data_IF_183291792324
#
_entry.id   IF_183291792324
#
_cell.length_a   1.000
_cell.length_b   1.000
_cell.length_c   1.000
_cell.angle_alpha   90.00
_cell.angle_beta   90.00
_cell.angle_gamma   90.00
#
_symmetry.space_group_name_H-M   'P 1'
#
loop_
_entity.id
_entity.type
_entity.pdbx_description
1 polymer ?
#
# COMPACT_ATOMS: atom_id res chain seq x y z
N UNK A 1 56.26 -36.96 74.45
CA UNK A 1 54.82 -36.25 73.97
C UNK A 1 54.60 -35.62 72.57
N UNK A 2 53.91 -36.27 72.11
CA UNK A 2 53.44 -36.31 70.39
C UNK A 2 52.01 -35.43 70.40
N UNK A 3 52.44 -34.68 69.36
CA UNK A 3 51.33 -33.86 68.87
C UNK A 3 51.08 -34.20 67.64
N UNK A 4 49.31 -34.92 67.55
CA UNK A 4 49.28 -35.77 66.41
C UNK A 4 48.46 -34.56 65.40
N UNK A 5 48.82 -34.69 64.59
CA UNK A 5 48.20 -33.55 63.01
C UNK A 5 47.31 -34.20 62.46
N UNK A 6 46.03 -33.03 62.57
CA UNK A 6 44.52 -34.26 62.26
C UNK A 6 44.73 -33.26 61.15
N UNK A 7 44.51 -34.19 60.27
CA UNK A 7 44.25 -34.24 58.45
C UNK A 7 42.52 -33.81 58.10
N UNK A 8 42.59 -32.73 57.52
CA UNK A 8 41.35 -32.32 57.06
C UNK A 8 41.64 -32.15 56.13
N UNK A 9 40.19 -33.40 55.23
CA UNK A 9 39.82 -33.58 53.87
C UNK A 9 38.87 -32.75 53.70
N UNK A 10 39.11 -31.55 52.88
CA UNK A 10 38.35 -30.98 52.04
C UNK A 10 37.50 -31.77 50.78
N UNK A 11 36.31 -31.91 50.97
CA UNK A 11 35.42 -32.29 49.89
C UNK A 11 35.41 -30.65 49.12
N UNK A 12 35.59 -31.09 47.80
CA UNK A 12 35.54 -30.11 46.65
C UNK A 12 34.04 -30.87 45.78
N UNK A 13 32.88 -30.30 46.54
CA UNK A 13 32.00 -30.88 45.53
C UNK A 13 31.85 -29.60 43.88
N UNK A 14 32.22 -30.28 43.09
CA UNK A 14 32.06 -30.21 42.16
C UNK A 14 30.55 -29.55 41.19
N UNK A 15 29.82 -28.84 41.86
CA UNK A 15 28.73 -28.33 41.18
C UNK A 15 28.52 -28.38 39.37
N UNK A 16 28.29 -29.26 38.90
CA UNK A 16 27.75 -28.92 37.07
C UNK A 16 26.71 -28.86 37.08
N UNK A 17 26.93 -27.48 36.37
CA UNK A 17 25.55 -26.11 36.32
C UNK A 17 25.53 -26.97 34.88
N UNK A 18 24.38 -27.50 34.11
CA UNK A 18 23.69 -27.87 33.57
C UNK A 18 23.41 -26.72 32.46
N UNK A 19 23.68 -25.96 31.72
CA UNK A 19 22.84 -24.96 30.86
C UNK A 19 21.85 -25.29 29.96
N UNK A 20 20.99 -25.37 29.99
CA UNK A 20 19.58 -25.70 29.29
C UNK A 20 19.72 -24.72 28.48
N UNK A 21 20.31 -24.66 27.21
CA UNK A 21 19.36 -24.32 26.24
C UNK A 21 17.80 -24.03 25.21
N UNK A 22 17.08 -23.18 26.11
CA UNK A 22 16.20 -23.22 25.81
C UNK A 22 15.88 -23.00 23.98
N UNK A 23 15.76 -23.42 23.77
CA UNK A 23 15.11 -23.14 21.97
C UNK A 23 14.29 -22.65 21.69
N UNK A 24 14.24 -21.18 21.70
CA UNK A 24 12.64 -20.51 21.85
C UNK A 24 12.42 -20.78 20.20
N UNK A 25 11.52 -21.49 19.38
CA UNK A 25 11.37 -21.94 18.18
C UNK A 25 10.27 -20.69 17.84
N UNK A 26 10.53 -20.12 17.04
CA UNK A 26 9.75 -19.07 16.61
C UNK A 26 8.73 -19.68 15.72
N UNK A 27 7.48 -19.57 16.72
CA UNK A 27 6.19 -19.96 15.22
C UNK A 27 6.71 -18.80 14.20
N UNK A 28 5.81 -18.82 13.14
CA UNK A 28 5.75 -18.04 12.33
C UNK A 28 4.16 -17.64 12.49
N UNK A 29 3.65 -16.43 12.73
CA UNK A 29 2.14 -15.99 12.65
C UNK A 29 1.21 -16.74 11.74
N UNK A 30 0.55 -17.40 12.46
CA UNK A 30 -0.87 -18.30 11.22
C UNK A 30 -1.43 -17.11 10.29
N UNK A 31 -1.06 -17.46 9.30
CA UNK A 31 -1.92 -16.19 8.63
C UNK A 31 -3.41 -16.34 8.81
N UNK A 32 -4.01 -15.06 8.73
CA UNK A 32 -5.24 -14.59 9.17
C UNK A 32 -6.06 -14.95 7.65
N UNK A 33 -7.59 -15.16 7.91
CA UNK A 33 -8.26 -15.34 6.38
C UNK A 33 -8.36 -14.10 5.76
N UNK A 34 -8.37 -13.30 6.16
CA UNK A 34 -7.84 -12.45 5.13
C UNK A 34 -6.44 -12.13 4.50
N UNK A 35 -5.33 -12.86 5.56
CA UNK A 35 -4.45 -13.25 4.05
C UNK A 35 -3.83 -14.11 2.78
N UNK A 36 -5.24 -15.56 3.39
CA UNK A 36 -5.55 -16.57 2.60
C UNK A 36 -6.09 -15.77 1.61
N UNK A 37 -7.30 -14.95 1.39
CA UNK A 37 -7.67 -14.57 0.19
C UNK A 37 -6.92 -13.53 -0.32
N UNK A 38 -6.01 -12.95 0.24
CA UNK A 38 -4.86 -11.98 -0.38
C UNK A 38 -4.38 -12.88 -1.64
N UNK A 39 -3.66 -13.82 -1.35
CA UNK A 39 -2.91 -14.78 -2.39
C UNK A 39 -3.35 -15.60 -2.77
N UNK A 40 -4.93 -15.34 -3.34
CA UNK A 40 -5.43 -16.25 -4.01
C UNK A 40 -6.28 -15.43 -5.03
N UNK A 41 -5.67 -13.91 -5.03
CA UNK A 41 -6.02 -13.02 -5.90
C UNK A 41 -4.77 -12.99 -6.98
N UNK A 42 -5.44 -13.49 -8.73
CA UNK A 42 -4.51 -13.67 -9.63
C UNK A 42 -4.37 -12.24 -10.51
N UNK A 43 -5.15 -11.25 -10.04
CA UNK A 43 -5.09 -10.00 -10.65
C UNK A 43 -3.22 -9.52 -10.89
N UNK A 44 -2.87 -9.61 -12.30
CA UNK A 44 -1.61 -9.03 -12.63
C UNK A 44 -1.17 -7.23 -11.66
N UNK A 45 0.27 -7.42 -11.30
CA UNK A 45 0.82 -6.21 -10.53
C UNK A 45 -0.16 -5.95 -9.43
N UNK A 46 -1.25 -6.90 -8.86
CA UNK A 46 -2.15 -6.31 -7.61
C UNK A 46 -1.06 -6.43 -6.36
N UNK A 47 -1.95 -5.52 -5.25
CA UNK A 47 -1.25 -4.78 -3.96
C UNK A 47 -2.19 -4.29 -3.10
N UNK A 48 -1.73 -4.76 -1.94
CA UNK A 48 -3.17 -4.00 -0.43
C UNK A 48 -1.80 -3.05 -0.41
N UNK A 49 -2.52 -1.26 -0.44
CA UNK A 49 -1.99 -0.54 0.12
C UNK A 49 -1.74 -0.17 1.59
N UNK A 50 -3.39 -0.20 1.69
CA UNK A 50 -3.70 -0.42 3.52
C UNK A 50 -5.17 -1.31 3.25
N UNK A 51 -6.04 -1.29 4.76
CA UNK A 51 -6.78 -1.95 4.61
C UNK A 51 -8.04 -1.47 3.82
N UNK A 52 -8.45 -0.33 3.49
CA UNK A 52 -8.90 0.13 2.06
C UNK A 52 -8.89 0.76 1.23
N UNK A 53 -7.82 0.25 0.70
CA UNK A 53 -6.85 0.45 -0.69
C UNK A 53 -6.18 -0.66 -1.04
N UNK A 54 -6.93 -0.90 -2.28
CA UNK A 54 -6.32 -2.10 -3.26
C UNK A 54 -6.14 -1.47 -4.69
N UNK A 55 -4.55 -2.09 -5.38
CA UNK A 55 -4.12 -1.33 -6.82
C UNK A 55 -4.25 -2.52 -7.37
N UNK A 56 -4.15 -2.57 -8.99
CA UNK A 56 -3.77 -3.88 -9.67
C UNK A 56 -3.96 -2.97 -11.57
N UNK A 57 -3.95 -4.26 -11.91
CA UNK A 57 -4.49 -4.40 -13.21
C UNK A 57 -5.91 -4.70 -13.60
N UNK A 58 -6.39 -4.16 -14.86
CA UNK A 58 -7.55 -4.71 -15.17
C UNK A 58 -8.15 -5.78 -15.11
N UNK A 59 -8.96 -6.03 -14.08
CA UNK A 59 -9.49 -7.63 -14.13
C UNK A 59 -10.20 -8.35 -14.73
N UNK A 60 -9.96 -9.27 -14.98
CA UNK A 60 -10.84 -10.46 -15.86
C UNK A 60 -12.33 -10.73 -15.17
N UNK A 61 -13.38 -11.31 -16.03
CA UNK A 61 -14.18 -11.25 -15.90
C UNK A 61 -14.75 -12.36 -14.06
N UNK A 62 -13.66 -13.45 -14.11
CA UNK A 62 -13.76 -13.92 -12.90
C UNK A 62 -13.14 -13.31 -11.54
N UNK A 63 -12.43 -11.98 -11.38
CA UNK A 63 -11.57 -11.72 -10.54
C UNK A 63 -12.79 -11.12 -9.83
N UNK A 64 -14.02 -10.17 -9.99
CA UNK A 64 -14.24 -9.29 -9.70
C UNK A 64 -15.44 -9.98 -8.40
N UNK A 65 -15.75 -10.92 -8.19
CA UNK A 65 -16.13 -12.12 -7.21
C UNK A 65 -14.44 -12.20 -6.22
N UNK A 66 -13.71 -12.15 -6.75
CA UNK A 66 -12.61 -12.61 -5.90
C UNK A 66 -12.54 -10.98 -5.19
N UNK A 67 -12.48 -10.10 -5.53
CA UNK A 67 -12.52 -8.50 -5.25
C UNK A 67 -13.50 -8.48 -4.31
N UNK A 68 -14.68 -8.90 -4.76
CA UNK A 68 -15.92 -8.80 -3.71
C UNK A 68 -15.60 -9.65 -2.45
N UNK A 69 -14.83 -10.92 -2.58
CA UNK A 69 -15.23 -11.66 -1.63
C UNK A 69 -13.79 -11.11 -0.39
N UNK A 70 -13.02 -10.18 -1.04
CA UNK A 70 -11.49 -9.54 -0.06
C UNK A 70 -12.59 -8.32 0.34
N UNK A 71 -13.73 -8.29 0.13
CA UNK A 71 -14.83 -6.89 1.15
C UNK A 71 -14.77 -5.61 -0.34
N UNK A 72 -13.65 -5.64 -1.04
CA UNK A 72 -13.58 -4.58 -2.43
C UNK A 72 -15.52 -4.28 -2.29
N UNK A 73 -15.73 -2.80 -2.21
CA UNK A 73 -16.98 -1.95 -2.23
C UNK A 73 -17.09 -1.62 -3.53
N UNK A 74 -16.16 -0.88 -3.98
CA UNK A 74 -15.90 0.17 -5.13
C UNK A 74 -14.74 0.08 -6.17
N UNK A 75 -14.98 -0.48 -7.38
CA UNK A 75 -13.74 -0.26 -8.58
C UNK A 75 -13.85 1.14 -8.85
N UNK A 76 -12.11 1.69 -9.39
CA UNK A 76 -11.79 2.94 -9.89
C UNK A 76 -11.33 2.41 -11.30
N UNK A 77 -12.09 2.70 -12.10
CA UNK A 77 -11.15 2.38 -13.72
C UNK A 77 -10.37 3.54 -13.70
N UNK A 78 -8.96 3.67 -14.20
CA UNK A 78 -8.21 5.24 -14.56
C UNK A 78 -8.24 5.07 -16.18
N UNK A 79 -9.03 4.21 -17.07
CA UNK A 79 -8.86 4.27 -18.54
C UNK A 79 -9.56 5.17 -18.84
N UNK A 80 -9.58 6.16 -20.13
CA UNK A 80 -9.80 6.52 -20.93
C UNK A 80 -10.73 6.04 -21.66
N UNK A 81 -10.05 4.44 -21.96
CA UNK A 81 -10.81 3.87 -23.13
C UNK A 81 -10.69 2.10 -22.51
N UNK A 82 -11.26 2.61 -21.73
CA UNK A 82 -11.48 1.25 -20.56
C UNK A 82 -13.08 0.24 -21.21
N UNK A 83 -13.29 -1.17 -20.68
CA UNK A 83 -14.02 -2.02 -21.02
C UNK A 83 -15.43 -1.54 -20.99
N UNK A 84 -16.70 -1.79 -21.69
CA UNK A 84 -17.50 -0.85 -21.73
C UNK A 84 -18.15 -2.03 -20.64
N UNK A 85 -18.40 -3.10 -21.26
CA UNK A 85 -19.22 -4.22 -20.26
C UNK A 85 -18.44 -3.91 -18.29
N UNK A 86 -17.53 -3.62 -18.29
CA UNK A 86 -16.94 -3.35 -16.56
C UNK A 86 -18.07 -3.02 -15.52
N UNK A 87 -18.13 -1.78 -15.67
CA UNK A 87 -19.26 -1.41 -15.16
C UNK A 87 -20.49 -2.40 -14.91
N UNK A 88 -20.73 -2.89 -15.49
CA UNK A 88 -22.08 -4.41 -15.48
C UNK A 88 -21.49 -5.70 -14.77
N UNK A 89 -19.96 -5.73 -14.79
CA UNK A 89 -19.30 -6.93 -14.20
C UNK A 89 -19.17 -6.21 -12.66
N UNK A 90 -18.93 -5.44 -12.53
CA UNK A 90 -18.68 -5.14 -11.31
C UNK A 90 -19.94 -4.65 -10.23
N UNK A 91 -21.24 -4.33 -10.90
CA UNK A 91 -22.36 -4.11 -10.23
C UNK A 91 -23.18 -5.70 -10.08
N UNK A 92 -22.84 -6.64 -10.76
CA UNK A 92 -22.97 -8.07 -10.58
C UNK A 92 -22.19 -8.67 -9.84
N UNK A 93 -21.14 -8.52 -9.14
CA UNK A 93 -20.35 -8.52 -8.30
C UNK A 93 -20.71 -8.11 -7.00
N UNK A 94 -21.69 -7.29 -6.85
CA UNK A 94 -22.60 -6.70 -5.83
C UNK A 94 -21.58 -4.93 -5.19
N UNK A 95 -20.62 -4.62 -6.16
CA UNK A 95 -19.76 -3.18 -6.43
C UNK A 95 -20.28 -2.14 -6.91
N UNK A 96 -19.36 -0.80 -6.16
CA UNK A 96 -19.64 0.35 -7.38
C UNK A 96 -18.89 0.69 -8.28
N UNK A 97 -19.25 0.90 -9.44
CA UNK A 97 -18.04 1.60 -10.32
C UNK A 97 -18.29 2.75 -10.68
N UNK A 98 -17.11 3.63 -10.43
CA UNK A 98 -16.30 4.73 -11.25
C UNK A 98 -14.95 4.39 -12.53
N UNK A 99 -15.19 5.30 -13.09
CA UNK A 99 -14.43 5.62 -14.57
C UNK A 99 -13.94 7.02 -14.23
N UNK A 100 -12.59 7.22 -14.20
CA UNK A 100 -11.57 8.97 -13.83
C UNK A 100 -10.72 8.58 -15.20
N UNK A 101 -11.45 8.66 -16.64
CA UNK A 101 -10.30 8.78 -17.91
C UNK A 101 -9.17 9.34 -17.70
N UNK A 102 -8.11 8.54 -17.82
CA UNK A 102 -6.47 9.18 -18.00
C UNK A 102 -6.07 8.43 -19.21
N UNK A 103 -5.26 9.18 -19.58
CA UNK A 103 -4.26 8.55 -20.76
C UNK A 103 -2.85 8.46 -19.84
N UNK A 104 -1.75 8.04 -20.53
CA UNK A 104 -0.73 7.31 -20.36
C UNK A 104 0.26 8.77 -20.50
N UNK A 105 0.11 9.67 -21.37
CA UNK A 105 1.28 10.41 -22.18
C UNK A 105 0.48 12.23 -21.32
N UNK A 106 -0.45 12.18 -20.66
CA UNK A 106 -0.93 13.36 -20.51
C UNK A 106 -1.14 13.26 -18.75
N UNK A 107 -0.29 14.77 -18.57
CA UNK A 107 -0.58 14.97 -16.89
C UNK A 107 -2.06 14.38 -16.90
N UNK A 108 -2.31 14.04 -15.67
CA UNK A 108 -3.42 14.35 -14.92
C UNK A 108 -4.45 15.62 -14.82
N UNK A 109 -5.26 16.06 -14.90
CA UNK A 109 -6.41 16.97 -14.72
C UNK A 109 -6.39 17.00 -13.21
N UNK A 110 -6.28 18.00 -12.68
CA UNK A 110 -6.87 18.28 -11.08
C UNK A 110 -8.35 18.01 -10.57
N UNK A 111 -9.24 17.78 -11.71
CA UNK A 111 -11.02 17.53 -11.75
C UNK A 111 -10.84 15.96 -11.18
N UNK A 112 -9.32 15.17 -12.16
CA UNK A 112 -9.31 13.77 -12.30
C UNK A 112 -8.94 13.13 -10.81
N UNK A 113 -7.83 14.30 -10.15
CA UNK A 113 -7.12 14.14 -8.92
C UNK A 113 -8.11 14.52 -7.86
N UNK A 114 -8.77 15.69 -8.25
CA UNK A 114 -9.83 15.73 -7.17
C UNK A 114 -10.78 14.57 -6.78
N UNK A 115 -11.15 14.61 -7.74
CA UNK A 115 -12.73 13.14 -8.07
C UNK A 115 -12.08 11.93 -7.57
N UNK A 116 -10.19 11.42 -7.71
CA UNK A 116 -10.18 10.53 -7.26
C UNK A 116 -9.84 10.61 -5.93
N UNK A 117 -9.40 11.64 -5.38
CA UNK A 117 -9.37 11.77 -3.78
C UNK A 117 -10.42 11.77 -2.62
N UNK A 118 -11.80 12.27 -3.37
CA UNK A 118 -12.79 12.14 -3.22
C UNK A 118 -13.31 10.46 -2.91
N UNK A 119 -13.28 9.92 -3.79
CA UNK A 119 -13.25 8.97 -3.91
C UNK A 119 -13.22 7.85 -2.70
N UNK A 120 -11.78 7.86 -2.77
CA UNK A 120 -10.73 7.06 -2.13
C UNK A 120 -10.85 7.46 -0.63
N UNK A 121 -11.19 8.50 -0.28
CA UNK A 121 -11.30 9.28 1.43
C UNK A 121 -12.43 8.73 1.96
N UNK A 122 -13.42 8.82 0.65
CA UNK A 122 -14.77 8.33 1.24
C UNK A 122 -15.10 6.78 2.13
N UNK A 123 -15.66 7.05 3.10
CA UNK A 123 -15.65 5.54 4.15
C UNK A 123 -16.47 4.87 3.41
N UNK A 124 -17.70 5.55 2.67
CA UNK A 124 -18.29 4.72 2.16
C UNK A 124 -17.82 4.09 1.02
N UNK A 125 -17.18 4.47 0.70
CA UNK A 125 -16.80 3.56 -0.61
C UNK A 125 -15.68 2.07 -0.82
N UNK A 126 -15.26 2.53 0.71
CA UNK A 126 -14.21 2.01 1.24
C UNK A 126 -14.19 0.37 1.65
N UNK A 127 -13.75 -0.24 1.43
CA UNK A 127 -12.70 -0.91 0.81
C UNK A 127 -12.70 -0.39 -0.68
N UNK A 128 -11.44 0.14 -1.53
CA UNK A 128 -11.36 0.15 -3.32
C UNK A 128 -10.76 -0.29 -3.75
N UNK A 129 -10.82 -0.75 -5.03
CA UNK A 129 -9.88 -1.18 -6.20
C UNK A 129 -9.75 -0.18 -6.96
N UNK A 130 -8.42 0.12 -7.35
CA UNK A 130 -8.08 0.98 -7.77
C UNK A 130 -6.92 0.37 -9.14
N UNK A 131 -7.58 0.77 -11.05
CA UNK A 131 -6.77 0.16 -11.88
C UNK A 131 -6.52 0.78 -12.98
N UNK A 132 -6.06 0.47 -13.54
CA UNK A 132 -6.27 0.77 -15.57
C UNK A 132 -5.31 -0.48 -16.11
N UNK A 133 -5.14 -0.38 -17.19
CA UNK A 133 -4.68 -1.73 -18.35
C UNK A 133 -3.98 -2.50 -17.42
N UNK A 134 -2.95 -1.90 -17.48
CA UNK A 134 -1.61 -2.99 -16.79
C UNK A 134 -1.24 -2.39 -14.59
N UNK A 135 -2.00 -2.04 -14.35
CA UNK A 135 -1.96 -1.57 -12.90
C UNK A 135 -0.50 -0.59 -12.81
N UNK A 136 0.36 -0.26 -13.98
CA UNK A 136 1.39 0.84 -13.85
C UNK A 136 1.68 2.15 -13.80
N UNK A 137 1.08 2.78 -14.98
CA UNK A 137 1.10 4.00 -14.80
C UNK A 137 0.66 5.01 -14.35
N UNK A 138 -0.97 4.70 -14.58
CA UNK A 138 -2.13 5.66 -14.20
C UNK A 138 -2.20 5.16 -12.77
N UNK A 139 -2.55 3.91 -12.67
CA UNK A 139 -2.71 3.22 -11.28
C UNK A 139 -1.32 3.80 -10.04
N UNK A 140 -0.59 3.76 -10.85
CA UNK A 140 0.65 4.30 -10.29
C UNK A 140 0.63 5.84 -9.87
N UNK A 141 0.56 6.68 -10.39
CA UNK A 141 0.49 7.91 -10.40
C UNK A 141 -0.48 8.29 -9.35
N UNK A 142 -1.78 8.05 -9.42
CA UNK A 142 -2.64 8.49 -8.21
C UNK A 142 -2.85 7.61 -7.14
N UNK A 143 -2.06 6.22 -7.20
CA UNK A 143 -1.68 5.79 -5.58
C UNK A 143 -0.58 6.58 -5.15
N UNK A 144 0.09 7.41 -6.16
CA UNK A 144 1.19 8.27 -5.28
C UNK A 144 0.79 9.61 -4.86
N UNK A 145 -0.15 9.81 -5.60
CA UNK A 145 -1.11 11.57 -5.47
C UNK A 145 -1.59 11.00 -3.74
N UNK A 146 -2.18 9.71 -3.67
CA UNK A 146 -2.86 9.28 -2.71
C UNK A 146 -1.67 9.01 -1.21
N UNK A 147 -0.78 8.67 -1.73
CA UNK A 147 0.38 8.80 -0.57
C UNK A 147 1.16 9.60 -0.02
N UNK A 148 1.11 10.91 -1.00
CA UNK A 148 1.88 12.14 -0.72
C UNK A 148 0.16 12.98 0.11
N UNK A 149 -1.15 13.05 -0.72
CA UNK A 149 -1.83 13.47 0.28
C UNK A 149 -1.92 12.96 1.75
N UNK A 150 -2.33 11.54 1.90
CA UNK A 150 -2.81 10.93 2.88
C UNK A 150 -1.79 10.55 3.94
N UNK A 151 -0.84 9.81 3.05
CA UNK A 151 0.37 9.37 4.33
C UNK A 151 1.41 10.15 4.77
N UNK A 152 1.55 11.53 3.86
CA UNK A 152 2.96 12.57 3.86
C UNK A 152 3.68 12.26 3.13
N UNK A 153 3.80 11.19 2.34
CA UNK A 153 5.07 10.76 1.79
C UNK A 153 5.31 12.15 0.57
N UNK A 154 7.17 11.37 0.90
CA UNK A 154 8.08 12.82 0.03
C UNK A 154 7.35 12.15 -1.82
N UNK A 155 7.93 12.55 -2.69
CA UNK A 155 7.46 12.58 -4.02
C UNK A 155 8.79 11.45 -4.49
N UNK A 156 9.66 11.48 -3.89
CA UNK A 156 10.76 10.12 -4.18
C UNK A 156 10.32 8.76 -3.28
N UNK A 157 9.62 9.36 -2.14
CA UNK A 157 8.97 7.35 -1.76
C UNK A 157 8.16 6.77 -2.20
N UNK A 158 7.23 8.05 -2.88
CA UNK A 158 6.51 7.40 -3.56
C UNK A 158 6.40 7.06 -4.95
N UNK A 159 7.50 7.47 -5.69
CA UNK A 159 8.44 7.20 -6.69
C UNK A 159 9.07 5.94 -7.07
N UNK A 160 9.55 5.32 -5.45
CA UNK A 160 10.19 4.44 -5.62
C UNK A 160 9.18 2.90 -5.68
N UNK A 161 8.16 3.52 -4.31
CA UNK A 161 7.18 2.49 -4.51
C UNK A 161 6.40 2.47 -5.87
N UNK A 162 6.17 3.03 -6.93
CA UNK A 162 5.84 3.10 -8.32
C UNK A 162 6.39 2.43 -9.01
N UNK A 163 7.88 2.53 -8.57
CA UNK A 163 8.84 1.73 -9.76
C UNK A 163 8.79 0.12 -9.05
N UNK A 164 8.32 -0.32 -7.91
CA UNK A 164 8.14 -1.64 -7.35
C UNK A 164 6.63 -2.41 -8.04
N UNK A 165 6.13 -1.65 -8.37
CA UNK A 165 4.77 -1.62 -9.63
C UNK A 165 4.85 -1.61 -10.94
N UNK A 166 6.18 -1.62 -11.36
CA UNK A 166 6.59 -1.59 -13.09
C UNK A 166 6.20 -0.66 -13.75
N UNK A 167 5.99 0.41 -13.02
CA UNK A 167 6.32 2.21 -13.72
C UNK A 167 6.99 2.68 -14.29
N UNK A 168 8.64 1.59 -14.55
CA UNK A 168 9.61 2.38 -14.85
C UNK A 168 9.49 0.82 -16.38
N UNK A 169 9.75 1.51 -17.78
CA UNK A 169 10.29 0.26 -18.84
C UNK A 169 10.14 1.26 -19.95
N UNK A 170 10.57 0.43 -21.19
CA UNK A 170 10.52 1.65 -22.40
C UNK A 170 9.31 1.49 -23.18
N UNK A 171 8.87 2.51 -23.44
CA UNK A 171 9.05 3.91 -23.98
C UNK A 171 9.32 4.69 -22.25
N UNK A 172 8.85 4.55 -20.99
CA UNK A 172 9.25 5.48 -20.43
C UNK A 172 7.75 6.32 -20.17
N UNK A 173 7.42 6.89 -19.17
CA UNK A 173 6.30 8.07 -19.05
C UNK A 173 7.11 9.15 -18.24
N UNK A 174 7.87 10.17 -19.16
CA UNK A 174 8.29 11.29 -18.10
C UNK A 174 7.22 12.30 -18.00
N UNK A 175 6.39 12.15 -18.57
CA UNK A 175 5.26 13.29 -18.00
C UNK A 175 4.93 13.15 -16.77
N UNK A 176 4.21 11.93 -16.47
CA UNK A 176 3.70 11.06 -15.70
C UNK A 176 4.26 11.13 -14.47
N UNK A 177 5.70 10.97 -14.47
CA UNK A 177 6.90 10.85 -13.57
C UNK A 177 6.83 12.41 -13.08
N UNK A 178 7.15 13.35 -13.95
CA UNK A 178 7.37 15.05 -13.36
C UNK A 178 6.09 15.50 -13.34
N UNK A 179 4.88 14.99 -13.39
CA UNK A 179 3.17 15.34 -12.39
C UNK A 179 3.36 14.79 -11.06
N UNK A 180 4.09 13.73 -10.68
CA UNK A 180 3.88 13.37 -9.07
C UNK A 180 5.25 14.28 -8.63
N UNK A 181 6.36 15.13 -8.96
CA UNK A 181 7.18 15.49 -8.20
C UNK A 181 6.42 16.95 -8.29
N UNK A 182 5.96 17.35 -9.24
CA UNK A 182 5.21 18.88 -9.31
C UNK A 182 4.32 18.93 -8.36
N UNK A 183 3.31 17.52 -8.55
CA UNK A 183 2.45 17.70 -7.46
C UNK A 183 2.50 17.60 -6.13
N UNK A 184 3.68 17.05 -5.41
CA UNK A 184 4.29 17.36 -4.24
C UNK A 184 4.67 18.60 -3.67
N UNK A 185 5.72 19.51 -5.07
CA UNK A 185 6.10 20.51 -4.55
C UNK A 185 4.86 21.95 -4.35
N UNK A 186 3.92 21.80 -4.91
CA UNK A 186 2.74 22.20 -5.18
C UNK A 186 2.09 22.06 -3.71
N UNK A 187 1.62 20.69 -3.41
CA UNK A 187 1.01 20.53 -2.01
C UNK A 187 2.01 21.28 -0.57
N UNK A 188 3.14 21.07 -0.82
CA UNK A 188 4.01 21.73 0.16
C UNK A 188 4.00 23.12 -0.07
N UNK A 189 3.86 24.11 -1.02
CA UNK A 189 3.49 25.53 -1.09
C UNK A 189 2.66 25.72 -0.01
N UNK A 190 1.52 25.09 -0.49
CA UNK A 190 0.02 25.36 -0.38
C UNK A 190 0.15 25.80 1.47
N UNK A 191 0.82 24.39 1.96
CA UNK A 191 0.77 24.26 3.05
C UNK A 191 1.56 25.13 3.87
N UNK A 192 2.81 25.79 3.46
CA UNK A 192 3.42 26.42 4.02
C UNK A 192 2.15 28.24 3.94
N UNK A 193 1.99 27.98 3.00
CA UNK A 193 0.94 29.39 2.50
C UNK A 193 -0.06 29.67 3.43
N UNK A 194 -0.49 28.28 3.91
CA UNK A 194 -1.81 28.30 5.11
C UNK A 194 -1.30 28.00 6.36
N UNK A 195 -0.08 28.29 6.38
CA UNK A 195 1.02 27.89 8.36
C UNK A 195 1.02 29.53 8.21
N UNK A 196 1.58 30.25 7.36
CA UNK A 196 1.85 31.38 7.29
C UNK A 196 0.60 32.46 7.63
N UNK A 197 -0.60 31.91 7.00
CA UNK A 197 -1.73 32.93 6.77
C UNK A 197 -2.06 32.62 8.65
N UNK A 198 -2.32 31.66 9.09
CA UNK A 198 -2.77 30.83 10.27
C UNK A 198 -1.74 31.52 11.32
N UNK A 199 -0.54 31.63 11.19
CA UNK A 199 0.29 32.81 12.15
C UNK A 199 -0.26 33.92 11.89
N UNK A 200 -0.20 34.75 10.57
CA UNK A 200 -0.66 36.29 10.38
C UNK A 200 -2.01 36.29 11.41
N UNK A 201 -3.12 35.42 11.38
CA UNK A 201 -4.48 35.86 11.73
C UNK A 201 -4.35 35.82 13.48
N UNK A 202 -3.29 35.28 14.15
CA UNK A 202 -2.99 35.30 15.24
C UNK A 202 -2.32 36.00 16.36
N UNK A 203 -2.03 37.18 16.01
CA UNK A 203 -1.31 38.84 16.10
C UNK A 203 -2.73 39.73 15.86
#
# INVERSE_FOLDING_TARGET
>A
MGIQKILVRRHVCALSAMLAVASLAASSPAKTNSDLKLSSIRINNFGRINDNYYRGAQPESGDYADLAALGVKTVIDLTRDGRDEEAGLVRRAGMTFYRIPMTTSDRPSDAAVAKFLQLVNDPANQPVYVHCQGGRHRTGVMTAVYRITQDGWTADKAYQEMKLYKFEGFPGHPTLKKFVFDYYGQLQRARLDDKDRAVGAAK
#
